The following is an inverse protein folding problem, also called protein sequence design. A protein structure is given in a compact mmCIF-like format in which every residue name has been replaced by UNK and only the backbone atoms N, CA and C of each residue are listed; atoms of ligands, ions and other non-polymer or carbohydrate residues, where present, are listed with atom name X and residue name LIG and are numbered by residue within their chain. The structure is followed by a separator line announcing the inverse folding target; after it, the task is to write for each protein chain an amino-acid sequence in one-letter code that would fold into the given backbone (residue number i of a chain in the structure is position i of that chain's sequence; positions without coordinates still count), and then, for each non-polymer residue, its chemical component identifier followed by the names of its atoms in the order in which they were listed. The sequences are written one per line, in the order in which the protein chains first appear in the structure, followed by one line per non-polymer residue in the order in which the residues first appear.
data_IF_751186950230
#
_entry.id   IF_751186950230
#
_cell.length_a   1.000
_cell.length_b   1.000
_cell.length_c   1.000
_cell.angle_alpha   90.00
_cell.angle_beta   90.00
_cell.angle_gamma   90.00
#
_symmetry.space_group_name_H-M   'P 1'
#
loop_
_entity.id
_entity.type
_entity.pdbx_description
1 polymer ?
#
# COMPACT_ATOMS: atom_id res chain seq x y z
N UNK A 1 32.41 32.77 -12.35
CA UNK A 1 30.72 32.18 -12.58
C UNK A 1 30.72 32.10 -11.31
N UNK A 2 29.35 32.19 -11.21
CA UNK A 2 29.25 32.90 -9.91
C UNK A 2 28.33 31.96 -8.95
N UNK A 3 28.19 31.43 -7.60
CA UNK A 3 27.48 30.92 -6.61
C UNK A 3 25.97 30.48 -7.47
N UNK A 4 25.78 32.47 -7.41
CA UNK A 4 24.16 32.15 -7.70
C UNK A 4 23.54 31.52 -8.97
N UNK A 5 24.23 31.79 -10.27
CA UNK A 5 23.87 30.85 -11.27
C UNK A 5 23.85 29.51 -11.22
N UNK A 6 24.71 28.34 -9.84
CA UNK A 6 24.16 27.11 -10.28
C UNK A 6 22.89 27.04 -9.67
N UNK A 7 22.07 27.99 -8.52
CA UNK A 7 21.14 27.70 -8.06
C UNK A 7 19.71 28.01 -8.64
N UNK A 8 20.31 28.56 -9.84
CA UNK A 8 18.55 29.31 -10.26
C UNK A 8 18.16 27.81 -11.34
N UNK A 9 19.46 26.80 -11.71
CA UNK A 9 19.24 25.88 -12.55
C UNK A 9 18.72 24.66 -11.88
N UNK A 10 18.30 24.84 -10.14
CA UNK A 10 17.77 23.68 -9.82
C UNK A 10 16.59 23.98 -9.45
N UNK A 11 16.14 24.44 -9.90
CA UNK A 11 15.07 24.94 -9.21
C UNK A 11 13.07 24.31 -10.35
N UNK A 12 14.10 24.09 -11.60
CA UNK A 12 12.82 23.92 -12.63
C UNK A 12 12.65 22.59 -12.78
N UNK A 13 13.07 21.73 -11.52
CA UNK A 13 12.83 20.36 -11.77
C UNK A 13 11.16 19.98 -11.51
N UNK A 14 10.48 20.80 -10.68
CA UNK A 14 9.76 19.91 -10.64
C UNK A 14 8.79 19.37 -11.58
N UNK A 15 8.18 18.33 -12.54
CA UNK A 15 7.70 18.01 -12.84
C UNK A 15 6.46 18.41 -12.20
N UNK A 16 5.38 19.19 -12.67
CA UNK A 16 4.31 19.65 -12.08
C UNK A 16 3.24 18.81 -13.06
N UNK A 17 3.16 17.59 -12.42
CA UNK A 17 2.02 16.50 -13.57
C UNK A 17 1.14 17.64 -13.77
N UNK A 18 1.43 17.89 -15.48
CA UNK A 18 0.20 18.33 -16.11
C UNK A 18 -1.44 18.37 -16.10
N UNK A 19 -2.08 19.20 -15.74
CA UNK A 19 -3.27 18.95 -15.17
C UNK A 19 -4.42 18.46 -16.44
N UNK A 20 -4.43 17.17 -16.11
CA UNK A 20 -4.69 16.55 -17.08
C UNK A 20 -6.65 16.65 -16.37
N UNK A 21 -7.91 17.20 -16.94
CA UNK A 21 -9.15 17.38 -16.21
C UNK A 21 -9.41 16.14 -15.73
N UNK A 22 -9.85 16.54 -14.50
CA UNK A 22 -9.78 15.38 -13.96
C UNK A 22 -11.48 14.76 -13.92
N UNK A 23 -11.44 13.17 -14.24
CA UNK A 23 -12.60 12.55 -15.03
C UNK A 23 -13.53 12.88 -13.91
N UNK A 24 -14.60 12.48 -14.48
CA UNK A 24 -16.52 13.34 -13.79
C UNK A 24 -16.65 12.13 -12.74
N UNK A 25 -15.44 11.36 -13.07
CA UNK A 25 -15.55 9.89 -12.12
C UNK A 25 -15.25 10.65 -10.95
N UNK A 26 -13.83 10.90 -11.14
CA UNK A 26 -12.91 11.30 -10.20
C UNK A 26 -13.52 12.47 -9.52
N UNK A 27 -14.19 13.31 -9.82
CA UNK A 27 -14.68 14.44 -9.57
C UNK A 27 -15.86 13.78 -8.21
N UNK A 28 -17.01 12.53 -8.58
CA UNK A 28 -17.76 12.86 -7.72
C UNK A 28 -17.59 11.65 -7.11
N UNK A 29 -15.77 10.64 -7.22
CA UNK A 29 -15.84 10.34 -5.50
C UNK A 29 -14.68 11.46 -5.24
N UNK A 30 -14.62 12.33 -5.66
CA UNK A 30 -13.80 13.18 -4.71
C UNK A 30 -14.84 14.02 -3.90
N UNK A 31 -15.89 14.24 -4.04
CA UNK A 31 -17.23 15.15 -3.71
C UNK A 31 -18.02 14.21 -2.50
N UNK A 32 -18.04 12.70 -3.19
CA UNK A 32 -18.19 11.17 -1.79
C UNK A 32 -17.47 11.22 -0.63
N UNK A 33 -16.19 11.08 -0.78
CA UNK A 33 -15.32 11.02 0.42
C UNK A 33 -15.00 12.63 1.22
N UNK A 34 -14.95 13.56 0.55
CA UNK A 34 -15.46 14.75 1.32
C UNK A 34 -16.95 15.11 2.04
N UNK A 35 -17.85 14.09 1.68
CA UNK A 35 -19.23 14.05 2.28
C UNK A 35 -19.00 12.86 3.48
N UNK A 36 -18.49 11.75 3.12
CA UNK A 36 -18.33 10.69 4.03
C UNK A 36 -17.58 11.22 5.64
N UNK A 37 -17.08 12.29 5.94
CA UNK A 37 -16.35 12.30 6.95
C UNK A 37 -15.15 11.77 7.18
N UNK A 38 -14.83 11.51 6.64
CA UNK A 38 -13.41 10.16 6.25
C UNK A 38 -12.41 10.89 7.10
N UNK A 39 -11.97 12.30 6.78
CA UNK A 39 -10.83 13.27 7.34
C UNK A 39 -11.62 13.57 9.03
N UNK A 40 -12.51 13.59 9.53
CA UNK A 40 -12.83 13.84 10.75
C UNK A 40 -12.63 12.37 12.03
N UNK A 41 -12.51 11.39 11.31
CA UNK A 41 -12.14 10.41 11.62
C UNK A 41 -10.78 10.42 12.46
N UNK A 42 -9.67 10.74 11.81
CA UNK A 42 -8.40 11.44 12.42
C UNK A 42 -8.15 12.06 13.68
N UNK A 43 -9.57 13.28 13.44
CA UNK A 43 -9.58 13.83 14.69
C UNK A 43 -10.20 13.60 16.27
N UNK A 44 -10.82 12.23 15.98
CA UNK A 44 -11.87 11.69 17.21
C UNK A 44 -10.27 11.97 18.36
N UNK A 45 -11.40 11.89 19.40
CA UNK A 45 -10.83 11.43 21.02
C UNK A 45 -10.22 9.86 20.61
N UNK A 46 -9.21 9.87 21.86
CA UNK A 46 -8.41 8.57 21.82
C UNK A 46 -9.01 7.23 21.89
N UNK A 47 -9.77 7.33 22.93
CA UNK A 47 -10.79 5.92 23.33
C UNK A 47 -11.62 6.11 21.98
N UNK A 48 -12.39 7.04 21.04
CA UNK A 48 -13.17 6.78 19.71
C UNK A 48 -12.66 5.97 19.18
N UNK A 49 -11.54 6.82 18.35
CA UNK A 49 -10.53 6.09 17.47
C UNK A 49 -10.02 5.11 17.96
N UNK A 50 -9.42 4.33 19.01
CA UNK A 50 -9.42 3.09 19.31
C UNK A 50 -10.48 2.02 19.14
N UNK A 51 -11.94 2.57 19.15
CA UNK A 51 -12.78 1.93 19.05
C UNK A 51 -12.88 1.57 17.39
N UNK A 52 -13.00 2.64 16.51
CA UNK A 52 -12.82 2.46 15.18
C UNK A 52 -11.80 1.70 14.55
N UNK A 53 -10.12 1.96 15.47
CA UNK A 53 -9.66 1.24 14.51
C UNK A 53 -9.67 -0.29 15.02
N UNK A 54 -9.77 -1.03 16.21
CA UNK A 54 -10.51 -2.36 16.86
C UNK A 54 -11.32 -3.31 15.91
N UNK A 55 -12.47 -2.10 15.71
CA UNK A 55 -13.34 -2.36 14.89
C UNK A 55 -13.05 -2.86 13.49
N UNK A 56 -12.23 -1.74 13.04
CA UNK A 56 -11.80 -2.45 11.63
C UNK A 56 -10.80 -3.90 11.30
N UNK A 57 -10.16 -3.32 12.33
CA UNK A 57 -9.27 -5.19 12.85
C UNK A 57 -9.86 -6.68 12.59
N UNK A 58 -10.97 -6.06 13.37
CA UNK A 58 -11.46 -7.64 13.65
C UNK A 58 -11.68 -8.34 12.43
N UNK A 59 -11.50 -8.13 11.22
CA UNK A 59 -11.42 -9.18 10.33
C UNK A 59 -10.05 -8.94 9.01
N UNK A 60 -9.09 -8.09 10.14
CA UNK A 60 -7.50 -8.27 9.46
C UNK A 60 -6.82 -8.76 9.86
N UNK A 61 -5.59 -9.07 9.32
CA UNK A 61 -4.43 -9.52 9.80
C UNK A 61 -3.77 -10.63 8.91
N UNK A 62 -2.84 -11.73 9.87
CA UNK A 62 -2.27 -12.85 8.74
C UNK A 62 -3.13 -13.51 8.12
N UNK A 63 -3.08 -13.80 7.18
CA UNK A 63 -3.59 -14.72 6.36
C UNK A 63 -2.78 -15.32 5.34
N UNK A 64 -3.27 -17.00 5.10
CA UNK A 64 -2.59 -17.44 4.25
C UNK A 64 -3.62 -17.59 3.04
N UNK A 65 -3.39 -17.00 1.67
CA UNK A 65 -4.13 -17.20 0.12
C UNK A 65 -3.99 -19.33 0.38
N UNK A 66 -5.64 -19.86 0.10
CA UNK A 66 -6.00 -20.91 -0.49
C UNK A 66 -5.85 -21.31 -1.67
N UNK A 67 -6.06 -20.12 -2.59
CA UNK A 67 -6.24 -20.52 -3.88
C UNK A 67 -4.71 -21.18 -4.69
N UNK A 68 -5.39 -21.16 -6.20
CA UNK A 68 -4.06 -21.52 -7.07
C UNK A 68 -3.04 -20.76 -7.69
N UNK A 69 -3.62 -19.47 -7.70
CA UNK A 69 -3.60 -17.69 -8.53
C UNK A 69 -2.00 -17.75 -8.67
N UNK A 70 -1.03 -18.13 -7.76
CA UNK A 70 0.53 -18.15 -7.55
C UNK A 70 0.90 -19.06 -6.26
N UNK A 71 1.74 -19.18 -6.41
CA UNK A 71 2.81 -19.68 -5.48
C UNK A 71 2.90 -19.40 -4.24
N UNK A 72 2.30 -19.50 -3.11
CA UNK A 72 2.20 -19.01 -1.88
C UNK A 72 3.18 -19.78 -0.74
N UNK A 73 4.07 -19.19 -0.51
CA UNK A 73 4.95 -19.45 0.95
C UNK A 73 5.05 -18.65 1.91
N UNK A 74 4.55 -18.57 3.60
CA UNK A 74 4.36 -18.09 4.57
C UNK A 74 5.73 -18.60 5.25
N UNK A 75 7.18 -17.73 5.24
CA UNK A 75 8.01 -17.99 6.26
C UNK A 75 8.09 -16.70 7.66
N UNK A 76 8.86 -16.81 8.18
CA UNK A 76 9.39 -15.87 9.67
C UNK A 76 10.36 -15.37 9.66
N UNK A 77 10.59 -13.64 9.68
CA UNK A 77 11.30 -12.92 9.68
C UNK A 77 11.19 -12.16 10.77
N UNK A 78 12.47 -12.15 11.84
CA UNK A 78 12.12 -11.59 12.94
C UNK A 78 11.21 -11.85 13.72
N UNK A 79 10.62 -12.96 13.58
CA UNK A 79 9.64 -13.88 14.39
C UNK A 79 8.04 -13.15 14.17
N UNK A 80 8.00 -12.71 13.13
CA UNK A 80 6.72 -11.80 12.15
C UNK A 80 6.76 -12.68 10.88
N UNK A 81 5.56 -13.14 10.81
CA UNK A 81 5.23 -14.11 8.68
C UNK A 81 5.26 -12.68 7.91
N UNK A 82 6.06 -13.29 6.88
CA UNK A 82 6.34 -12.60 5.59
C UNK A 82 5.54 -13.81 4.67
N UNK A 83 4.25 -13.26 3.93
CA UNK A 83 3.96 -13.46 2.97
C UNK A 83 4.77 -13.49 1.78
N UNK A 84 5.38 -14.78 0.90
CA UNK A 84 5.84 -14.53 -0.18
C UNK A 84 4.79 -14.87 -1.39
N UNK A 85 4.74 -14.31 -2.06
CA UNK A 85 4.13 -14.33 -3.37
C UNK A 85 4.94 -14.36 -4.65
N UNK A 86 4.63 -15.67 -5.56
CA UNK A 86 5.69 -15.98 -6.55
C UNK A 86 4.80 -16.57 -7.77
N UNK A 87 5.10 -16.30 -9.33
CA UNK A 87 4.64 -17.25 -10.54
C UNK A 87 4.99 -18.15 -10.34
N UNK A 88 5.65 -18.72 -10.10
CA UNK A 88 6.75 -20.21 -10.35
C UNK A 88 6.99 -20.85 -8.69
N UNK A 89 7.19 -21.81 -8.92
CA UNK A 89 8.07 -22.46 -8.01
C UNK A 89 9.08 -22.29 -7.52
N UNK A 90 10.01 -22.17 -8.51
CA UNK A 90 11.51 -21.35 -8.19
C UNK A 90 11.18 -20.18 -7.99
N UNK A 91 12.42 -19.80 -6.68
CA UNK A 91 12.47 -18.23 -6.24
C UNK A 91 13.06 -16.84 -7.68
N UNK A 92 12.37 -15.90 -7.81
CA UNK A 92 12.63 -14.88 -8.89
C UNK A 92 14.10 -14.44 -8.05
N UNK A 93 15.10 -13.39 -9.33
CA UNK A 93 16.20 -13.14 -8.59
C UNK A 93 16.19 -11.95 -8.14
N UNK A 94 14.75 -11.43 -8.18
CA UNK A 94 14.34 -9.83 -7.70
C UNK A 94 12.98 -9.75 -7.06
N UNK A 95 13.10 -8.83 -5.69
CA UNK A 95 12.10 -9.29 -4.99
C UNK A 95 11.23 -7.52 -5.07
N UNK A 96 10.12 -7.37 -4.67
CA UNK A 96 8.94 -6.19 -4.47
C UNK A 96 8.92 -6.62 -2.85
N UNK A 97 9.98 -6.04 -1.87
CA UNK A 97 9.18 -5.89 -0.31
C UNK A 97 7.86 -4.87 -0.61
N UNK A 98 6.80 -5.18 -0.25
CA UNK A 98 5.31 -4.66 -0.07
C UNK A 98 4.94 -4.53 1.33
N UNK A 99 4.80 -2.99 1.91
CA UNK A 99 3.94 -2.67 3.06
C UNK A 99 2.94 -2.13 2.68
N UNK A 100 1.95 -2.98 3.42
CA UNK A 100 0.41 -2.35 3.47
C UNK A 100 0.07 -1.26 3.55
N UNK A 101 -0.62 -0.49 3.72
CA UNK A 101 -1.10 0.68 3.91
C UNK A 101 -2.13 0.47 5.17
N UNK A 102 -1.95 2.01 6.13
CA UNK A 102 -2.85 1.32 7.33
C UNK A 102 -2.59 2.54 8.66
N UNK A 103 -2.08 3.34 8.19
CA UNK A 103 -1.45 4.11 9.18
C UNK A 103 -0.61 3.78 10.71
N UNK A 104 0.22 2.49 10.11
CA UNK A 104 0.44 1.04 11.57
C UNK A 104 -0.39 1.24 12.46
N UNK A 105 -1.94 1.25 12.07
CA UNK A 105 -2.93 0.84 13.25
C UNK A 105 -3.50 -0.47 12.44
N UNK A 106 -3.46 -0.73 11.57
CA UNK A 106 -4.47 -1.53 10.80
C UNK A 106 -3.84 -1.94 10.11
N UNK A 107 -4.57 -3.36 10.34
CA UNK A 107 -4.14 -4.90 9.67
C UNK A 107 -3.92 -4.87 7.92
N UNK A 108 -3.46 -5.65 7.32
CA UNK A 108 -4.03 -5.97 6.10
C UNK A 108 -4.95 -6.75 5.48
N UNK A 109 -5.61 -6.87 5.07
CA UNK A 109 -7.07 -7.70 4.32
C UNK A 109 -6.60 -8.66 2.97
N UNK A 110 -7.28 -9.81 2.52
CA UNK A 110 -7.14 -10.40 1.06
C UNK A 110 -7.57 -9.65 -0.01
N UNK A 111 -8.02 -8.14 0.75
CA UNK A 111 -7.68 -7.07 -0.98
C UNK A 111 -6.00 -6.81 -0.96
N UNK A 112 -5.58 -7.42 -0.49
CA UNK A 112 -4.34 -6.57 -0.73
C UNK A 112 -3.67 -7.68 -2.18
N UNK A 113 -4.31 -8.92 -2.07
CA UNK A 113 -3.64 -10.17 -2.97
C UNK A 113 -3.75 -9.99 -4.78
N UNK A 114 -4.82 -9.71 -5.09
CA UNK A 114 -4.86 -8.66 -6.27
C UNK A 114 -3.94 -8.06 -6.69
N UNK A 115 -3.38 -7.20 -5.55
CA UNK A 115 -2.33 -5.84 -6.09
C UNK A 115 -0.50 -6.88 -6.19
N UNK A 116 -0.66 -7.81 -5.21
CA UNK A 116 0.62 -8.45 -4.93
C UNK A 116 0.62 -9.47 -6.27
N UNK A 117 -0.25 -9.97 -6.54
CA UNK A 117 -0.41 -10.63 -7.77
C UNK A 117 -0.27 -10.00 -8.94
N UNK A 118 -0.54 -8.85 -9.31
CA UNK A 118 -0.45 -7.92 -10.44
C UNK A 118 1.10 -7.58 -10.13
N UNK A 119 1.51 -6.72 -9.15
CA UNK A 119 2.96 -6.71 -9.42
C UNK A 119 3.95 -7.95 -9.47
N UNK A 120 3.87 -8.82 -9.13
CA UNK A 120 4.23 -10.64 -9.43
C UNK A 120 4.42 -10.22 -10.75
N UNK A 121 3.41 -10.26 -11.46
CA UNK A 121 2.90 -10.89 -12.81
C UNK A 121 3.55 -9.68 -13.86
N UNK A 122 3.36 -8.71 -13.51
CA UNK A 122 3.82 -7.51 -14.27
C UNK A 122 5.30 -6.91 -14.29
N UNK A 123 5.96 -7.23 -13.01
CA UNK A 123 7.50 -7.31 -12.91
C UNK A 123 8.24 -8.40 -13.19
N UNK A 124 7.66 -9.62 -12.70
CA UNK A 124 8.15 -10.67 -12.95
C UNK A 124 9.07 -11.08 -11.26
N UNK A 125 8.76 -10.11 -10.40
CA UNK A 125 9.52 -10.42 -9.23
C UNK A 125 8.21 -11.10 -8.37
N UNK A 126 9.40 -12.06 -7.43
CA UNK A 126 8.56 -12.13 -6.15
C UNK A 126 8.14 -11.40 -4.91
N UNK A 127 7.45 -10.96 -4.62
CA UNK A 127 6.35 -10.15 -4.07
C UNK A 127 6.48 -11.07 -2.20
N UNK A 128 7.32 -10.20 -1.33
CA UNK A 128 7.41 -10.01 0.11
C UNK A 128 6.28 -9.18 0.53
N UNK A 129 5.81 -9.80 1.39
CA UNK A 129 4.48 -9.18 2.40
C UNK A 129 4.40 -9.24 3.54
N UNK A 130 5.39 -8.60 4.47
CA UNK A 130 5.48 -8.49 5.74
C UNK A 130 4.19 -8.30 6.26
N UNK A 131 3.53 -9.01 7.35
CA UNK A 131 2.96 -8.73 8.18
C UNK A 131 3.46 -8.61 9.37
N UNK A 132 4.15 -7.41 9.28
CA UNK A 132 4.65 -6.07 10.58
C UNK A 132 3.64 -5.86 11.55
N UNK A 133 4.34 -5.49 12.76
CA UNK A 133 4.12 -5.47 14.33
C UNK A 133 2.35 -4.15 14.17
#
# INVERSE_FOLDING_TARGET
MNIKESAEMKLNGVVVADNRKISAFAALLRGAYKLSGAKKAFGLPEDEITKVIEKQNRHRGVFTPADHKAYYETVTVNGFPCLIVRENPKPSERAILYFFGGGMVIGPDKGDLPVMRKLMRDTGCDVWFPFYP
#
